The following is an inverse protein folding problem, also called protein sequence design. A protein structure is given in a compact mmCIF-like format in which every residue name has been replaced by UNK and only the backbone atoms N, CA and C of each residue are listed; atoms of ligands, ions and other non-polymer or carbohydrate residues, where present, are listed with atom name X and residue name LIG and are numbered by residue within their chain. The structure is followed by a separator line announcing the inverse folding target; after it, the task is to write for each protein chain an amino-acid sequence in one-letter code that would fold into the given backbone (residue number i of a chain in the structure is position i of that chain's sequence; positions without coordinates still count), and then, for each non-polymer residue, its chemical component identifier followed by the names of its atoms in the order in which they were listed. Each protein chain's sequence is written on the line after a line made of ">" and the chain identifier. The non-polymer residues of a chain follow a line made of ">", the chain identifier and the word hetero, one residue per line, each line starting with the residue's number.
data_IF_665346596982
#
_entry.id   IF_665346596982
#
_cell.length_a   1.000
_cell.length_b   1.000
_cell.length_c   1.000
_cell.angle_alpha   90.00
_cell.angle_beta   90.00
_cell.angle_gamma   90.00
#
_symmetry.space_group_name_H-M   'P 1'
#
loop_
_entity.id
_entity.type
_entity.pdbx_description
1 polymer ?
#
# COMPACT_ATOMS: atom_id res chain seq x y z
N UNK A 1 30.73 -4.71 -70.46
CA UNK A 1 28.87 -3.86 -70.14
C UNK A 1 29.08 -3.40 -69.07
N UNK A 2 28.47 -1.99 -69.38
CA UNK A 2 28.08 -0.68 -68.42
C UNK A 2 28.88 -1.27 -66.63
N UNK A 3 30.04 0.15 -66.21
CA UNK A 3 30.13 1.38 -66.25
C UNK A 3 29.56 1.89 -64.64
N UNK A 4 30.34 2.45 -64.53
CA UNK A 4 30.33 3.27 -62.88
C UNK A 4 28.94 3.83 -62.04
N UNK A 5 29.37 4.32 -60.97
CA UNK A 5 28.72 5.39 -60.40
C UNK A 5 28.74 5.08 -59.00
N UNK A 6 29.50 6.51 -58.62
CA UNK A 6 29.54 7.54 -57.02
C UNK A 6 28.70 8.07 -57.11
N UNK A 7 27.96 8.33 -55.85
CA UNK A 7 27.44 9.80 -55.09
C UNK A 7 26.41 9.42 -54.32
N UNK A 8 26.87 10.36 -52.94
CA UNK A 8 27.20 11.26 -52.72
C UNK A 8 25.48 11.93 -52.38
N UNK A 9 25.36 12.87 -51.15
CA UNK A 9 24.36 13.75 -51.01
C UNK A 9 23.01 13.37 -50.90
N UNK A 10 22.37 13.59 -49.73
CA UNK A 10 21.62 14.50 -49.03
C UNK A 10 21.13 14.60 -47.76
N UNK A 11 21.50 15.75 -46.85
CA UNK A 11 20.59 16.09 -45.39
C UNK A 11 19.31 16.57 -46.02
N UNK A 12 18.29 16.24 -45.23
CA UNK A 12 17.04 16.92 -45.21
C UNK A 12 16.25 17.27 -43.91
N UNK A 13 16.94 18.24 -43.75
CA UNK A 13 16.82 19.13 -42.24
C UNK A 13 14.93 19.75 -42.44
N UNK A 14 14.25 19.19 -41.82
CA UNK A 14 12.86 19.25 -41.52
C UNK A 14 13.11 19.45 -40.36
N UNK A 15 12.87 21.13 -39.71
CA UNK A 15 11.97 21.62 -38.72
C UNK A 15 10.55 21.58 -38.40
N UNK A 16 10.08 22.14 -37.72
CA UNK A 16 8.72 22.57 -36.87
C UNK A 16 8.10 21.67 -36.80
N UNK A 17 6.71 21.45 -35.84
CA UNK A 17 6.22 22.51 -35.02
C UNK A 17 5.83 21.51 -33.62
N UNK A 18 6.42 22.57 -32.33
CA UNK A 18 5.76 21.99 -31.49
C UNK A 18 3.93 22.50 -31.12
N UNK A 19 3.06 21.66 -31.39
CA UNK A 19 1.55 22.32 -31.17
C UNK A 19 1.71 21.72 -29.63
N UNK A 20 1.71 22.26 -28.44
CA UNK A 20 1.10 21.91 -26.76
C UNK A 20 -0.39 21.80 -27.80
N UNK A 21 -0.97 20.50 -27.32
CA UNK A 21 -2.29 20.54 -27.09
C UNK A 21 -2.51 21.10 -25.28
N UNK A 22 -2.68 22.73 -25.48
CA UNK A 22 -3.92 23.09 -23.94
C UNK A 22 -5.15 22.37 -23.98
N UNK A 23 -5.33 21.34 -23.27
CA UNK A 23 -6.96 21.22 -22.81
C UNK A 23 -7.02 21.83 -21.66
N UNK A 24 -8.42 22.12 -22.51
CA UNK A 24 -9.26 23.55 -21.75
C UNK A 24 -10.27 22.90 -20.53
N UNK A 25 -10.73 22.05 -19.63
CA UNK A 25 -11.82 22.47 -18.60
C UNK A 25 -11.50 22.83 -17.08
N UNK A 26 -11.84 24.08 -16.69
CA UNK A 26 -11.87 24.49 -15.79
C UNK A 26 -13.61 24.57 -14.98
N UNK A 27 -14.01 24.03 -14.04
CA UNK A 27 -14.89 24.56 -13.35
C UNK A 27 -16.11 23.33 -12.98
N UNK A 28 -16.13 22.50 -12.20
CA UNK A 28 -17.59 22.11 -11.54
C UNK A 28 -16.46 22.00 -9.99
N UNK A 29 -17.04 22.94 -8.97
CA UNK A 29 -16.25 22.84 -7.81
C UNK A 29 -18.25 22.30 -6.90
N UNK A 30 -17.40 20.86 -6.22
CA UNK A 30 -18.58 20.46 -5.24
C UNK A 30 -17.45 19.99 -4.40
N UNK A 31 -17.60 20.54 -3.40
CA UNK A 31 -16.55 19.73 -1.87
C UNK A 31 -17.33 18.87 -1.58
N UNK A 32 -16.90 17.75 -2.53
CA UNK A 32 -16.45 16.15 -2.11
C UNK A 32 -15.04 16.34 -0.48
N UNK A 33 -15.32 16.12 -0.06
CA UNK A 33 -14.27 15.49 1.13
C UNK A 33 -14.08 13.66 1.23
N UNK A 34 -13.71 14.09 -0.03
CA UNK A 34 -13.22 12.58 -0.75
C UNK A 34 -11.53 12.78 0.17
N UNK A 35 -11.22 11.84 1.37
CA UNK A 35 -9.95 11.87 1.51
C UNK A 35 -8.73 11.74 0.69
N UNK A 36 -8.54 12.53 -0.24
CA UNK A 36 -7.13 11.94 -1.24
C UNK A 36 -6.22 11.64 -0.12
N UNK A 37 -6.15 10.53 -0.33
CA UNK A 37 -4.78 10.02 0.43
C UNK A 37 -3.17 10.76 -0.40
N UNK A 38 -2.38 11.75 0.94
CA UNK A 38 -1.72 12.75 0.79
C UNK A 38 -0.83 12.31 0.39
N UNK A 39 0.33 12.67 -0.74
CA UNK A 39 1.50 11.88 -0.94
C UNK A 39 2.47 12.22 0.65
N UNK A 40 2.96 11.12 0.71
CA UNK A 40 3.96 11.52 1.98
C UNK A 40 5.18 12.00 1.67
N UNK A 41 5.64 13.11 2.23
CA UNK A 41 6.26 14.46 2.01
C UNK A 41 7.35 14.00 3.01
N UNK A 42 8.61 13.17 2.39
CA UNK A 42 9.81 12.97 3.06
C UNK A 42 10.52 14.28 4.49
N UNK A 43 10.20 15.37 3.43
CA UNK A 43 10.83 16.56 3.75
C UNK A 43 9.98 17.64 5.07
N UNK A 44 10.75 17.05 6.37
CA UNK A 44 9.99 17.82 7.41
C UNK A 44 10.11 19.04 7.39
N UNK A 45 9.66 20.10 6.78
CA UNK A 45 9.37 21.40 6.62
C UNK A 45 8.01 21.92 6.36
N UNK A 46 7.08 21.07 5.79
CA UNK A 46 5.82 21.48 5.31
C UNK A 46 4.80 20.99 5.71
N UNK A 47 4.53 19.92 6.43
CA UNK A 47 4.17 18.73 7.08
C UNK A 47 2.65 19.08 7.76
N UNK A 48 1.32 18.88 7.31
CA UNK A 48 0.75 19.39 8.56
C UNK A 48 0.83 18.65 10.06
N UNK A 49 0.46 19.36 10.94
CA UNK A 49 0.52 18.73 12.54
C UNK A 49 0.43 17.57 12.54
N UNK A 50 -0.76 16.86 12.32
CA UNK A 50 -0.71 15.41 12.19
C UNK A 50 0.11 14.42 11.32
N UNK A 51 0.64 14.63 10.48
CA UNK A 51 1.89 14.36 9.63
C UNK A 51 3.31 14.12 10.55
N UNK A 52 3.37 15.39 10.83
CA UNK A 52 4.47 15.67 12.18
C UNK A 52 4.03 14.80 13.48
N UNK A 53 3.08 14.60 14.11
CA UNK A 53 3.01 13.78 15.17
C UNK A 53 2.93 12.17 14.53
N UNK A 54 2.32 12.13 13.68
CA UNK A 54 2.32 10.31 13.52
C UNK A 54 3.83 10.25 12.63
N UNK A 55 4.64 10.49 12.16
CA UNK A 55 5.89 10.74 11.66
C UNK A 55 6.93 10.20 12.56
N UNK A 56 6.50 11.40 13.70
CA UNK A 56 7.44 10.87 15.16
C UNK A 56 7.16 9.58 16.06
N UNK A 57 5.85 9.14 15.84
CA UNK A 57 5.47 8.32 16.87
C UNK A 57 5.96 6.93 15.89
N UNK A 58 6.31 6.79 14.76
CA UNK A 58 6.78 5.69 14.14
C UNK A 58 7.39 4.51 14.91
N UNK A 59 8.85 5.67 15.46
CA UNK A 59 9.93 4.86 16.33
C UNK A 59 8.79 3.88 17.54
N UNK A 60 7.79 4.02 17.85
CA UNK A 60 7.54 4.01 19.17
C UNK A 60 6.62 2.47 18.86
N UNK A 61 6.35 2.60 18.06
CA UNK A 61 5.04 1.61 17.24
C UNK A 61 5.60 0.04 17.75
N UNK A 62 7.03 0.00 17.33
CA UNK A 62 7.42 -1.66 17.75
C UNK A 62 7.51 -1.93 19.67
N UNK A 63 7.41 -1.25 20.40
CA UNK A 63 7.77 -1.07 21.55
C UNK A 63 6.22 -1.02 22.14
N UNK A 64 5.39 -0.21 21.95
CA UNK A 64 4.34 0.12 22.63
C UNK A 64 2.90 -0.12 21.66
N UNK A 65 3.15 -0.82 20.40
CA UNK A 65 1.91 -1.04 19.74
C UNK A 65 1.31 0.29 19.09
N UNK A 66 0.14 -0.18 18.25
CA UNK A 66 -0.99 0.94 17.72
C UNK A 66 -1.53 1.94 18.81
N UNK A 67 -1.11 2.76 20.14
CA UNK A 67 -1.61 3.24 20.81
C UNK A 67 -1.68 4.75 20.55
N UNK A 68 -2.33 5.34 21.99
CA UNK A 68 -2.66 6.74 22.10
C UNK A 68 -0.96 7.27 22.93
N UNK A 69 -0.56 5.84 23.21
CA UNK A 69 1.05 6.13 24.30
C UNK A 69 2.14 6.72 23.21
N UNK A 70 2.44 5.73 22.52
CA UNK A 70 3.10 6.11 20.49
C UNK A 70 2.62 7.18 20.67
N UNK A 71 1.89 7.80 20.02
CA UNK A 71 1.53 9.17 19.44
C UNK A 71 2.25 10.25 21.00
N UNK A 72 1.59 10.09 22.35
CA UNK A 72 2.26 11.22 23.06
C UNK A 72 3.77 11.03 22.99
N UNK A 73 4.32 9.61 22.86
CA UNK A 73 5.93 9.38 22.80
C UNK A 73 6.46 10.45 21.84
N UNK A 74 6.09 10.07 20.62
CA UNK A 74 6.23 11.15 19.57
C UNK A 74 5.60 12.59 19.53
N UNK A 75 5.11 13.00 20.33
CA UNK A 75 4.76 14.42 20.51
C UNK A 75 5.78 14.86 21.48
N UNK A 76 6.34 13.87 22.32
CA UNK A 76 7.48 14.28 23.40
C UNK A 76 8.58 14.50 22.87
N UNK A 77 9.42 13.65 22.06
CA UNK A 77 10.29 13.42 21.46
C UNK A 77 10.82 14.52 20.51
N UNK A 78 9.78 15.34 19.92
CA UNK A 78 9.88 16.73 19.25
C UNK A 78 9.64 18.01 19.98
N UNK A 79 10.92 18.84 19.88
CA UNK A 79 10.82 19.68 21.21
C UNK A 79 9.59 20.69 20.22
N UNK A 80 9.28 20.87 19.03
CA UNK A 80 8.04 21.82 18.17
C UNK A 80 6.59 21.30 18.46
N UNK A 81 6.40 20.00 18.67
CA UNK A 81 5.40 19.55 19.23
C UNK A 81 4.96 19.16 20.75
N UNK A 82 6.38 19.15 21.53
CA UNK A 82 5.92 19.53 23.11
C UNK A 82 5.81 20.73 23.35
N UNK A 83 6.21 22.22 22.61
CA UNK A 83 5.61 22.95 23.02
C UNK A 83 4.57 23.61 22.69
N UNK A 84 3.45 22.72 22.08
CA UNK A 84 1.95 22.90 21.82
C UNK A 84 1.64 22.08 22.80
N UNK A 85 2.16 21.58 23.51
CA UNK A 85 0.77 21.20 24.94
C UNK A 85 0.18 20.17 24.95
N UNK A 86 0.24 19.58 23.73
CA UNK A 86 -0.86 18.39 23.10
C UNK A 86 -1.12 17.31 24.09
N UNK A 87 -2.22 17.12 24.11
CA UNK A 87 -3.22 16.22 25.28
C UNK A 87 -3.58 15.27 24.79
N UNK A 88 -3.75 14.06 25.22
CA UNK A 88 -4.54 12.57 24.73
C UNK A 88 -5.66 13.09 23.97
N UNK A 89 -6.84 13.88 24.67
CA UNK A 89 -8.24 14.32 23.97
C UNK A 89 -7.61 14.87 22.58
N UNK A 90 -6.70 15.78 22.78
CA UNK A 90 -6.57 16.87 21.42
C UNK A 90 -6.42 15.90 20.32
N UNK A 91 -5.83 14.74 20.36
CA UNK A 91 -5.39 13.93 19.61
C UNK A 91 -7.11 13.31 19.04
N UNK A 92 -8.06 13.21 19.19
CA UNK A 92 -8.87 12.77 19.13
C UNK A 92 -10.31 14.00 18.19
N UNK A 93 -9.36 15.31 18.22
CA UNK A 93 -9.65 16.10 17.46
C UNK A 93 -9.19 16.16 16.83
N UNK A 94 -7.86 15.75 16.34
CA UNK A 94 -6.91 16.09 15.45
C UNK A 94 -7.30 14.85 14.50
N UNK A 95 -7.28 13.43 14.92
CA UNK A 95 -7.80 12.41 14.33
C UNK A 95 -9.31 11.67 14.63
N UNK A 96 -9.99 12.30 14.07
CA UNK A 96 -11.68 11.58 14.53
C UNK A 96 -11.77 10.36 13.66
N UNK A 97 -12.86 9.75 14.44
CA UNK A 97 -13.01 8.32 13.98
C UNK A 97 -14.94 8.35 13.75
N UNK A 98 -15.16 8.08 12.55
CA UNK A 98 -16.05 7.70 12.06
C UNK A 98 -16.94 6.76 13.05
N UNK A 99 -17.76 6.24 13.96
CA UNK A 99 -18.15 5.15 14.39
C UNK A 99 -17.58 4.76 15.92
N UNK A 100 -18.47 4.37 17.02
CA UNK A 100 -18.07 3.55 17.95
C UNK A 100 -18.06 2.19 17.85
N UNK A 101 -17.09 1.41 17.73
CA UNK A 101 -16.99 -0.06 17.38
C UNK A 101 -18.23 -1.08 18.89
N UNK A 102 -18.82 -1.01 18.22
CA UNK A 102 -19.60 -2.59 18.81
C UNK A 102 -18.81 -3.73 19.59
N UNK A 103 -18.27 -3.57 20.69
CA UNK A 103 -17.77 -4.39 21.62
C UNK A 103 -16.28 -4.15 21.77
N UNK A 104 -15.82 -2.62 22.09
CA UNK A 104 -14.83 -2.37 22.53
C UNK A 104 -13.86 -2.97 23.64
N UNK A 105 -13.69 -3.46 23.91
CA UNK A 105 -12.73 -3.81 25.26
C UNK A 105 -11.54 -2.81 25.37
N UNK A 106 -11.22 -2.16 24.57
CA UNK A 106 -9.80 -1.04 25.20
C UNK A 106 -10.58 0.30 25.34
N UNK A 107 -10.01 1.05 26.35
CA UNK A 107 -10.94 2.72 26.51
C UNK A 107 -9.73 3.40 25.74
N UNK A 108 -9.13 3.15 24.35
CA UNK A 108 -8.33 4.00 23.36
C UNK A 108 -9.41 4.36 22.65
N UNK A 109 -8.77 5.68 22.20
CA UNK A 109 -10.02 6.12 20.63
C UNK A 109 -9.59 5.29 19.45
N UNK A 110 -10.19 4.88 19.12
CA UNK A 110 -10.07 4.27 17.82
C UNK A 110 -9.51 5.06 16.66
N UNK A 111 -9.71 6.64 16.62
CA UNK A 111 -9.22 7.63 15.62
C UNK A 111 -7.74 7.66 15.50
N UNK A 112 -7.30 8.15 16.37
CA UNK A 112 -5.81 8.16 16.45
C UNK A 112 -4.93 6.61 16.28
N UNK A 113 -5.82 6.08 17.03
CA UNK A 113 -5.04 4.67 16.59
C UNK A 113 -5.11 3.90 14.92
N UNK A 114 -6.07 3.88 14.89
CA UNK A 114 -6.54 3.98 12.92
C UNK A 114 -5.05 5.06 12.37
N UNK A 115 -5.16 5.59 12.66
CA UNK A 115 -4.51 7.32 11.89
C UNK A 115 -3.35 6.49 11.86
N UNK A 116 -2.62 5.99 12.79
CA UNK A 116 -0.74 5.49 13.56
C UNK A 116 -0.97 4.42 12.43
N UNK A 117 -1.88 3.10 12.85
CA UNK A 117 -1.61 1.91 12.30
C UNK A 117 -2.18 2.25 9.95
N UNK A 118 -2.74 3.49 9.81
CA UNK A 118 -2.52 3.17 8.44
C UNK A 118 -1.36 4.51 8.16
N UNK A 119 -1.20 5.00 8.97
CA UNK A 119 0.36 5.42 8.29
C UNK A 119 1.89 4.93 8.48
N UNK A 120 1.91 3.57 8.87
CA UNK A 120 2.88 3.03 9.27
C UNK A 120 2.76 2.43 7.77
N UNK A 121 1.73 1.74 8.20
CA UNK A 121 1.33 0.75 6.69
C UNK A 121 1.62 1.38 5.44
N UNK A 122 1.47 2.92 4.92
CA UNK A 122 1.70 3.86 4.12
C UNK A 122 3.21 3.75 4.06
N UNK A 123 3.95 4.26 5.27
CA UNK A 123 5.04 4.54 5.60
C UNK A 123 6.08 3.21 4.93
N UNK A 124 5.66 1.87 5.29
CA UNK A 124 6.12 0.94 4.64
C UNK A 124 5.96 1.01 3.45
N UNK A 125 5.33 0.92 2.58
CA UNK A 125 4.99 1.28 1.00
C UNK A 125 5.71 2.45 0.12
N UNK A 126 6.52 3.45 1.17
CA UNK A 126 7.01 4.35 1.08
C UNK A 126 8.76 4.10 1.24
N UNK A 127 9.21 3.29 2.09
CA UNK A 127 10.46 3.08 2.73
C UNK A 127 10.69 1.55 1.68
N UNK A 128 9.75 0.58 1.20
CA UNK A 128 9.86 -0.17 -0.04
C UNK A 128 10.38 0.64 -1.32
N UNK A 129 9.24 1.29 -1.76
CA UNK A 129 9.60 2.10 -2.80
C UNK A 129 11.06 3.23 -2.89
N UNK A 130 11.17 3.69 -1.56
CA UNK A 130 12.53 3.84 -1.98
C UNK A 130 13.95 3.51 -1.66
N UNK A 131 13.53 1.91 -1.24
CA UNK A 131 15.07 1.09 -1.58
C UNK A 131 15.02 0.56 -2.94
N UNK A 132 13.96 0.91 -3.52
CA UNK A 132 14.05 -0.02 -4.79
C UNK A 132 14.29 1.03 -5.58
N UNK A 133 14.27 2.70 -5.81
CA UNK A 133 14.63 4.12 -6.24
C UNK A 133 16.21 3.42 -6.19
N UNK A 134 16.93 3.26 -5.06
CA UNK A 134 18.00 3.67 -4.39
C UNK A 134 19.39 2.50 -4.80
N UNK A 135 18.00 1.22 -4.77
CA UNK A 135 18.94 -0.20 -5.85
C UNK A 135 18.92 0.12 -7.46
N UNK A 136 18.04 1.11 -7.79
CA UNK A 136 17.84 1.24 -8.89
C UNK A 136 17.22 0.17 -9.94
N UNK A 137 15.83 -0.80 -9.57
CA UNK A 137 15.04 -1.35 -9.74
C UNK A 137 14.10 -0.92 -10.85
N UNK A 138 13.75 -1.62 -11.51
CA UNK A 138 12.74 -1.30 -12.77
C UNK A 138 12.49 -2.18 -13.48
N UNK A 139 11.19 -2.28 -13.59
CA UNK A 139 9.91 -3.23 -14.01
C UNK A 139 10.91 -3.80 -15.59
N UNK A 140 11.19 -3.15 -16.68
CA UNK A 140 12.03 -3.44 -18.11
C UNK A 140 12.66 -4.48 -17.31
N UNK A 141 13.46 -4.25 -16.83
CA UNK A 141 15.11 -4.78 -16.29
C UNK A 141 14.99 -6.12 -15.20
N UNK A 142 14.04 -5.86 -14.56
CA UNK A 142 14.32 -6.84 -13.46
C UNK A 142 12.86 -7.51 -13.06
N UNK A 143 11.76 -7.25 -14.08
CA UNK A 143 9.80 -7.64 -13.46
C UNK A 143 9.88 -8.20 -12.78
N UNK A 144 9.76 -9.43 -12.86
CA UNK A 144 9.15 -10.30 -11.37
C UNK A 144 10.55 -10.20 -10.33
N UNK A 145 11.63 -10.49 -10.72
CA UNK A 145 12.25 -10.53 -9.65
C UNK A 145 12.52 -8.98 -9.03
N UNK A 146 12.43 -7.52 -9.57
CA UNK A 146 12.06 -6.53 -8.57
C UNK A 146 11.01 -6.74 -8.00
N UNK A 147 9.81 -7.46 -8.44
CA UNK A 147 8.63 -7.06 -7.65
C UNK A 147 8.90 -8.39 -6.59
N UNK A 148 9.78 -9.48 -6.27
CA UNK A 148 9.77 -10.15 -5.77
C UNK A 148 10.76 -9.75 -4.43
N UNK A 149 11.77 -8.61 -4.67
CA UNK A 149 12.53 -7.71 -4.28
C UNK A 149 11.32 -7.04 -3.41
N UNK A 150 10.91 -6.28 -3.74
CA UNK A 150 9.86 -5.12 -3.04
C UNK A 150 9.12 -6.32 -2.72
N UNK A 151 8.08 -6.99 -2.50
CA UNK A 151 7.04 -7.84 -1.39
C UNK A 151 8.21 -8.15 -0.71
N UNK A 152 9.46 -8.29 -0.60
CA UNK A 152 10.41 -9.43 0.19
C UNK A 152 10.91 -8.34 1.50
N UNK A 153 11.11 -6.75 0.57
CA UNK A 153 11.12 -5.51 1.44
C UNK A 153 10.13 -5.27 2.45
N UNK A 154 8.80 -5.22 2.06
CA UNK A 154 7.40 -5.11 2.58
C UNK A 154 7.22 -5.89 3.33
N UNK A 155 7.62 -7.17 3.43
CA UNK A 155 7.24 -8.35 4.37
C UNK A 155 8.41 -8.17 5.72
N UNK A 156 9.56 -7.94 5.12
CA UNK A 156 11.02 -7.34 6.55
C UNK A 156 10.30 -6.46 6.99
N UNK A 157 9.64 -4.92 6.89
CA UNK A 157 9.03 -4.06 7.54
C UNK A 157 7.86 -4.40 8.12
N UNK A 158 7.25 -5.18 7.71
CA UNK A 158 6.28 -5.71 8.21
C UNK A 158 6.66 -6.63 9.93
N UNK A 159 7.64 -7.51 10.24
CA UNK A 159 8.27 -8.16 10.90
C UNK A 159 9.21 -7.31 12.39
N UNK A 160 9.23 -5.99 11.84
CA UNK A 160 9.75 -5.17 12.93
C UNK A 160 8.81 -4.97 14.07
N UNK A 161 7.48 -5.61 13.56
CA UNK A 161 6.54 -5.25 15.24
C UNK A 161 6.31 -6.95 15.36
N UNK A 162 5.47 -7.32 16.61
CA UNK A 162 5.04 -8.43 16.96
C UNK A 162 3.74 -8.82 16.20
N UNK A 163 3.68 -9.61 15.96
CA UNK A 163 2.47 -10.61 14.93
C UNK A 163 0.81 -9.77 15.20
N UNK A 164 0.64 -9.88 16.82
CA UNK A 164 -0.89 -9.73 17.48
C UNK A 164 -0.64 -8.04 17.24
N UNK A 165 0.19 -7.15 17.28
CA UNK A 165 0.28 -5.60 17.10
C UNK A 165 0.02 -5.08 15.79
N UNK A 166 0.48 -6.43 14.40
CA UNK A 166 0.38 -6.63 13.34
C UNK A 166 -0.89 -6.82 12.71
N UNK A 167 -2.10 -7.30 13.59
CA UNK A 167 -3.25 -8.20 13.88
C UNK A 167 -3.79 -7.05 14.25
N UNK A 168 -3.54 -6.12 15.06
CA UNK A 168 -4.21 -5.28 15.36
C UNK A 168 -4.52 -4.45 14.19
N UNK A 169 -3.44 -3.37 13.84
CA UNK A 169 -3.27 -2.95 12.42
C UNK A 169 -4.04 -3.01 11.21
N UNK A 170 -3.77 -4.47 11.11
CA UNK A 170 -4.68 -4.98 9.78
C UNK A 170 -6.59 -4.63 10.29
N UNK A 171 -6.92 -5.15 11.51
CA UNK A 171 -8.51 -5.02 11.94
C UNK A 171 -8.42 -3.46 12.33
N UNK A 172 -7.61 -2.86 12.53
CA UNK A 172 -7.79 -1.15 12.63
C UNK A 172 -8.29 -0.84 11.27
N UNK A 173 -7.71 -0.83 9.84
CA UNK A 173 -7.55 -0.48 8.61
C UNK A 173 -8.75 -1.07 7.99
N UNK A 174 -9.12 -2.41 8.79
CA UNK A 174 -10.73 -3.01 7.99
C UNK A 174 -11.78 -2.91 8.49
N UNK A 175 -11.71 -1.70 9.59
CA UNK A 175 -12.84 -1.12 10.04
C UNK A 175 -13.41 0.04 9.09
N UNK A 176 -14.49 -0.34 8.84
CA UNK A 176 -14.82 0.75 7.45
C UNK A 176 -15.64 2.21 8.50
N UNK A 177 -14.28 3.30 7.83
CA UNK A 177 -14.72 4.42 8.28
C UNK A 177 -15.81 4.80 8.36
N UNK A 178 -17.04 4.73 7.54
CA UNK A 178 -18.34 4.91 7.89
C UNK A 178 -19.06 3.53 6.85
N UNK A 179 -20.52 3.65 7.43
CA UNK A 179 -21.28 2.80 6.32
C UNK A 179 -21.08 3.46 4.76
N UNK A 180 -20.64 2.70 3.88
CA UNK A 180 -20.86 3.22 2.60
C UNK A 180 -22.27 3.69 2.15
N UNK A 181 -22.12 5.21 1.97
CA UNK A 181 -23.03 5.92 1.41
C UNK A 181 -23.98 6.46 3.05
N UNK A 182 -23.70 6.29 4.03
CA UNK A 182 -24.80 6.81 5.46
C UNK A 182 -26.26 5.90 5.44
N UNK A 183 -26.36 5.44 4.54
CA UNK A 183 -27.47 4.41 4.44
C UNK A 183 -27.06 2.74 4.82
N UNK A 184 -27.79 2.25 5.99
CA UNK A 184 -27.31 1.07 6.47
C UNK A 184 -27.74 0.14 5.05
N UNK A 185 -27.17 -0.30 4.12
CA UNK A 185 -27.64 -0.91 3.33
C UNK A 185 -28.26 -2.48 4.25
N UNK A 186 -29.01 -3.13 3.45
CA UNK A 186 -29.71 -4.19 3.78
C UNK A 186 -29.09 -5.33 4.03
N UNK A 187 -28.12 -5.74 3.11
CA UNK A 187 -27.09 -6.27 2.84
C UNK A 187 -25.70 -5.38 2.60
N UNK A 188 -25.04 -5.37 3.42
CA UNK A 188 -23.23 -4.95 3.67
C UNK A 188 -22.68 -5.87 2.31
N UNK A 189 -22.52 -5.73 0.71
CA UNK A 189 -21.59 -6.88 0.15
C UNK A 189 -20.77 -7.36 0.63
N UNK A 190 -20.60 -8.83 1.08
CA UNK A 190 -19.77 -8.71 2.22
C UNK A 190 -18.02 -8.18 1.74
N UNK A 191 -17.49 -6.97 2.60
CA UNK A 191 -16.49 -6.85 2.57
C UNK A 191 -15.61 -7.45 2.16
N UNK A 192 -15.12 -7.85 0.55
CA UNK A 192 -14.03 -8.72 0.13
C UNK A 192 -12.66 -8.54 0.12
N UNK A 193 -12.97 -6.98 0.32
CA UNK A 193 -11.80 -5.77 0.10
C UNK A 193 -11.31 -5.45 0.97
N UNK A 194 -11.19 -4.83 2.31
CA UNK A 194 -10.47 -4.25 3.13
C UNK A 194 -9.34 -4.71 2.78
N UNK A 195 -9.03 -5.79 3.05
CA UNK A 195 -7.89 -6.68 3.19
C UNK A 195 -7.01 -6.08 1.76
N UNK A 196 -8.17 -6.64 0.65
CA UNK A 196 -7.72 -6.34 -0.92
C UNK A 196 -7.05 -4.83 -1.07
N UNK A 197 -7.93 -3.97 -0.32
CA UNK A 197 -7.58 -2.64 -0.69
C UNK A 197 -6.25 -2.34 -0.16
N UNK A 198 -5.66 -3.26 0.98
CA UNK A 198 -4.78 -2.68 1.56
C UNK A 198 -3.54 -3.50 0.45
N UNK A 199 -4.11 -4.79 0.18
CA UNK A 199 -2.51 -4.99 -0.62
C UNK A 199 -2.42 -4.54 -2.33
N UNK A 200 -3.82 -4.33 -2.58
CA UNK A 200 -4.06 -3.65 -3.76
C UNK A 200 -3.07 -2.66 -3.58
N UNK A 201 -3.01 -1.55 -2.64
CA UNK A 201 -2.18 -0.66 -2.18
C UNK A 201 -0.69 -0.93 -2.14
N UNK A 202 -0.30 -1.66 -1.28
CA UNK A 202 1.39 -2.24 -1.46
C UNK A 202 1.52 -2.43 -3.03
N UNK A 203 0.72 -3.36 -3.88
CA UNK A 203 1.17 -4.01 -4.81
C UNK A 203 1.41 -3.01 -5.89
N UNK A 204 0.69 -1.30 -5.95
CA UNK A 204 0.47 -0.29 -6.68
C UNK A 204 1.90 0.28 -6.60
N UNK A 205 1.84 0.42 -5.10
CA UNK A 205 2.95 0.87 -4.49
C UNK A 205 4.93 0.08 -5.27
N UNK A 206 4.25 -1.45 -5.35
CA UNK A 206 5.98 -1.89 -5.64
C UNK A 206 5.90 -1.57 -7.07
N UNK A 207 4.78 -1.73 -7.92
CA UNK A 207 4.77 -1.71 -9.51
C UNK A 207 5.01 0.20 -9.60
N UNK A 208 4.82 0.97 -8.88
CA UNK A 208 4.77 2.52 -9.14
C UNK A 208 6.41 2.49 -9.00
N UNK A 209 6.79 1.59 -7.35
CA UNK A 209 8.61 1.59 -6.86
C UNK A 209 9.80 1.50 -8.41
N UNK A 210 8.90 0.20 -8.57
CA UNK A 210 9.72 0.00 -10.30
C UNK A 210 9.44 0.35 -11.60
N UNK A 211 8.72 1.40 -11.48
CA UNK A 211 8.28 1.97 -12.71
C UNK A 211 7.76 1.34 -13.60
N UNK A 212 7.35 0.66 -13.29
CA UNK A 212 5.86 -0.09 -14.15
C UNK A 212 4.95 1.00 -14.99
N UNK A 213 5.16 1.01 -16.23
CA UNK A 213 4.22 2.25 -17.12
C UNK A 213 3.24 1.16 -17.54
N UNK A 214 2.53 0.54 -17.48
CA UNK A 214 2.22 -1.03 -18.37
C UNK A 214 0.46 -0.09 -18.48
N UNK A 215 0.18 -0.09 -20.08
CA UNK A 215 -1.50 1.04 -20.29
C UNK A 215 -2.38 0.67 -19.28
N UNK A 216 -3.23 1.32 -18.82
CA UNK A 216 -5.00 1.12 -17.98
C UNK A 216 -5.03 0.14 -17.73
N UNK A 217 -5.83 -1.37 -18.95
CA UNK A 217 -6.10 -2.24 -18.56
C UNK A 217 -5.22 -3.25 -17.75
N UNK A 218 -4.11 -3.61 -18.46
CA UNK A 218 -3.05 -4.62 -18.16
C UNK A 218 -2.12 -4.52 -16.83
N UNK A 219 -1.83 -2.86 -17.02
CA UNK A 219 -1.78 -2.33 -15.25
C UNK A 219 -2.56 -2.73 -14.43
N UNK A 220 -4.00 -2.88 -14.16
CA UNK A 220 -5.23 -2.78 -13.33
C UNK A 220 -5.13 -4.40 -13.08
N UNK A 221 -5.20 -5.27 -14.10
CA UNK A 221 -4.97 -6.76 -13.62
C UNK A 221 -3.80 -7.26 -12.95
N UNK A 222 -2.65 -6.79 -13.77
CA UNK A 222 -1.29 -6.82 -12.98
C UNK A 222 -1.53 -6.72 -11.77
N UNK A 223 -1.91 -5.18 -10.93
CA UNK A 223 -2.11 -4.97 -9.57
C UNK A 223 -3.10 -5.85 -8.71
N UNK A 224 -3.88 -6.30 -9.38
CA UNK A 224 -5.36 -6.92 -8.57
C UNK A 224 -4.10 -8.59 -8.60
N UNK A 225 -3.19 -9.33 -9.81
CA UNK A 225 -3.02 -10.56 -9.70
C UNK A 225 -1.84 -10.66 -8.68
N UNK A 226 -0.78 -9.42 -8.36
CA UNK A 226 -0.04 -9.25 -7.41
C UNK A 226 0.16 -8.97 -6.42
N UNK A 227 -1.07 -8.40 -6.17
CA UNK A 227 -2.16 -8.31 -4.89
C UNK A 227 -2.53 -9.64 -3.96
N UNK A 228 -2.97 -10.10 -4.68
CA UNK A 228 -3.52 -11.64 -4.57
C UNK A 228 -2.28 -12.50 -4.48
N UNK A 229 -1.11 -12.23 -5.07
CA UNK A 229 -0.07 -13.01 -4.37
C UNK A 229 0.24 -12.60 -2.90
N UNK A 230 0.59 -11.44 -3.28
CA UNK A 230 0.93 -10.35 -1.73
C UNK A 230 -0.17 -10.89 -0.57
N UNK A 231 -0.73 -11.02 -0.63
CA UNK A 231 -2.27 -11.26 0.29
C UNK A 231 -1.85 -12.74 0.76
N UNK A 232 -1.55 -13.82 -0.19
CA UNK A 232 -1.31 -15.39 -0.11
C UNK A 232 -0.46 -15.55 1.07
N UNK A 233 0.99 -14.59 1.02
CA UNK A 233 2.24 -14.58 1.21
C UNK A 233 2.17 -14.26 2.77
N UNK A 234 1.28 -12.99 2.96
CA UNK A 234 1.62 -11.97 3.78
C UNK A 234 0.66 -13.37 4.81
N UNK A 235 -0.61 -13.49 4.42
CA UNK A 235 -1.54 -14.15 5.39
C UNK A 235 -0.97 -15.60 5.61
N UNK A 236 -0.18 -16.19 5.44
CA UNK A 236 0.83 -17.62 5.37
C UNK A 236 1.77 -17.25 6.13
N UNK A 237 2.57 -16.03 6.53
CA UNK A 237 3.01 -15.65 7.60
C UNK A 237 2.45 -15.23 8.94
N UNK A 238 1.23 -14.90 8.65
CA UNK A 238 0.59 -14.75 10.03
C UNK A 238 0.01 -15.69 10.86
N UNK A 239 0.17 -17.15 9.97
CA UNK A 239 -0.04 -18.53 10.67
C UNK A 239 0.72 -18.50 11.94
N UNK A 240 -0.11 -19.00 13.03
CA UNK A 240 1.06 -19.22 14.14
C UNK A 240 1.67 -20.58 14.03
N UNK A 241 3.10 -20.60 13.51
CA UNK A 241 3.85 -21.74 13.38
C UNK A 241 4.64 -21.75 15.11
N UNK A 242 5.06 -22.86 15.15
CA UNK A 242 5.31 -23.21 16.67
C UNK A 242 6.94 -22.39 16.58
N UNK A 243 7.48 -22.58 14.98
CA UNK A 243 8.93 -22.52 15.01
C UNK A 243 8.44 -21.36 13.33
N UNK A 244 9.46 -20.08 13.68
CA UNK A 244 8.85 -19.37 12.75
C UNK A 244 10.17 -19.52 11.27
N UNK A 245 9.13 -19.36 10.43
CA UNK A 245 9.33 -20.32 8.91
C UNK A 245 10.87 -19.66 8.30
N UNK A 246 11.47 -20.24 7.76
CA UNK A 246 13.01 -19.60 7.20
C UNK A 246 12.75 -18.80 6.31
N UNK A 247 13.00 -17.36 6.20
CA UNK A 247 13.08 -16.63 4.71
C UNK A 247 13.21 -17.24 3.72
N UNK A 248 14.39 -18.07 3.49
CA UNK A 248 14.62 -18.27 2.16
C UNK A 248 13.33 -19.29 1.38
N UNK A 249 12.45 -20.04 2.14
CA UNK A 249 11.29 -21.29 1.74
C UNK A 249 10.14 -19.94 1.56
N UNK A 250 9.83 -18.98 2.44
CA UNK A 250 8.84 -17.48 2.10
C UNK A 250 9.13 -17.15 0.38
N UNK A 251 10.83 -16.98 -0.09
CA UNK A 251 11.41 -16.46 -0.78
C UNK A 251 11.01 -17.52 -2.20
N UNK A 252 11.21 -18.75 -1.43
CA UNK A 252 10.75 -19.52 -2.33
C UNK A 252 9.52 -19.88 -2.95
N UNK A 253 8.72 -19.64 -2.35
CA UNK A 253 7.14 -20.04 -2.18
C UNK A 253 6.72 -18.13 -2.69
N UNK A 254 7.27 -17.70 -2.98
CA UNK A 254 7.20 -16.16 -3.52
C UNK A 254 7.53 -16.19 -4.60
N UNK A 255 8.45 -16.49 -5.10
CA UNK A 255 9.02 -16.70 -6.54
C UNK A 255 7.98 -17.71 -7.37
N UNK A 256 7.68 -18.93 -7.04
CA UNK A 256 6.85 -19.76 -7.87
C UNK A 256 5.80 -19.06 -7.74
N UNK A 257 4.95 -18.38 -6.93
CA UNK A 257 3.64 -17.67 -7.10
C UNK A 257 3.69 -16.48 -7.86
N UNK A 258 4.69 -15.86 -8.12
CA UNK A 258 4.88 -14.87 -8.73
C UNK A 258 5.28 -15.47 -10.58
N UNK A 259 5.91 -16.00 -10.25
CA UNK A 259 5.70 -17.17 -11.86
C UNK A 259 4.98 -17.65 -12.57
N UNK A 260 4.22 -18.37 -11.31
CA UNK A 260 2.89 -18.66 -11.92
C UNK A 260 1.72 -18.30 -12.19
N UNK A 261 2.05 -16.60 -11.70
CA UNK A 261 0.62 -15.33 -11.29
C UNK A 261 1.36 -14.35 -12.91
N UNK A 262 2.14 -15.06 -13.29
CA UNK A 262 2.52 -14.16 -14.98
C UNK A 262 2.55 -15.05 -15.87
N UNK A 263 2.51 -16.36 -16.13
CA UNK A 263 2.41 -17.25 -16.69
C UNK A 263 0.61 -17.45 -17.21
N UNK A 264 -0.12 -17.14 -16.02
CA UNK A 264 -1.51 -17.07 -16.31
C UNK A 264 -2.19 -15.62 -17.06
N UNK A 265 -1.24 -14.89 -17.34
CA UNK A 265 -1.32 -13.06 -17.07
C UNK A 265 -1.60 -14.01 -18.92
N UNK A 266 -1.35 -14.72 -19.69
CA UNK A 266 -1.23 -14.93 -21.35
C UNK A 266 -2.90 -15.20 -21.36
N UNK A 267 -3.74 -15.79 -20.27
CA UNK A 267 -5.47 -16.39 -20.35
C UNK A 267 -5.76 -15.58 -19.94
N UNK A 268 -6.78 -15.22 -20.66
CA UNK A 268 -7.80 -13.92 -19.67
C UNK A 268 -8.71 -15.28 -18.41
N UNK A 269 -9.07 -16.24 -18.90
CA UNK A 269 -9.90 -17.13 -18.00
C UNK A 269 -9.09 -17.84 -17.24
N UNK A 270 -8.06 -17.63 -17.05
CA UNK A 270 -7.07 -18.17 -15.85
C UNK A 270 -6.92 -17.20 -14.92
N UNK A 271 -6.82 -16.28 -15.18
CA UNK A 271 -6.38 -14.90 -14.13
C UNK A 271 -8.10 -14.93 -13.15
N UNK A 272 -9.25 -15.40 -13.79
CA UNK A 272 -10.28 -15.20 -12.88
C UNK A 272 -10.48 -16.38 -11.85
N UNK A 273 -10.09 -17.52 -12.55
CA UNK A 273 -9.89 -18.91 -11.76
C UNK A 273 -8.69 -18.51 -10.47
N UNK A 274 -7.23 -18.13 -11.04
CA UNK A 274 -6.45 -17.96 -9.65
C UNK A 274 -7.16 -16.75 -8.53
N UNK A 275 -7.63 -15.58 -9.66
CA UNK A 275 -8.64 -15.24 -8.09
C UNK A 275 -9.59 -15.62 -7.23
N UNK A 276 -10.15 -16.34 -7.61
CA UNK A 276 -10.97 -16.92 -6.87
C UNK A 276 -10.09 -18.35 -5.77
N UNK A 277 -9.10 -18.86 -6.58
CA UNK A 277 -8.23 -19.60 -5.97
C UNK A 277 -7.82 -18.86 -5.18
N UNK A 278 -7.16 -17.55 -4.99
CA UNK A 278 -6.82 -17.15 -4.16
C UNK A 278 -7.50 -16.31 -3.08
N UNK A 279 -8.83 -15.63 -3.41
CA UNK A 279 -10.13 -15.41 -2.54
C UNK A 279 -10.62 -16.26 -1.95
N UNK A 280 -10.64 -18.11 -2.27
CA UNK A 280 -10.99 -18.77 -0.90
C UNK A 280 -9.95 -19.34 -0.09
N UNK A 281 -8.40 -19.23 -0.51
CA UNK A 281 -7.61 -19.54 0.12
C UNK A 281 -7.36 -18.22 1.31
N UNK A 282 -7.47 -17.13 0.85
CA UNK A 282 -7.47 -15.77 2.10
C UNK A 282 -8.80 -15.95 2.76
N UNK A 283 -9.83 -16.53 2.17
CA UNK A 283 -11.23 -16.26 3.06
C UNK A 283 -11.27 -17.61 4.35
N UNK A 284 -10.70 -18.54 3.75
CA UNK A 284 -10.57 -19.60 4.96
C UNK A 284 -9.27 -19.73 5.54
N UNK A 285 -8.23 -18.58 5.10
CA UNK A 285 -6.91 -18.30 6.39
C UNK A 285 -7.76 -17.24 7.27
N UNK A 286 -8.40 -16.23 6.44
CA UNK A 286 -9.09 -14.94 7.32
C UNK A 286 -10.13 -15.97 7.96
N UNK A 287 -10.82 -16.73 7.72
CA UNK A 287 -12.01 -17.42 8.60
C UNK A 287 -11.33 -18.30 10.09
N UNK A 288 -9.96 -18.98 9.86
CA UNK A 288 -9.61 -19.35 10.75
C UNK A 288 -8.63 -18.36 11.96
N UNK A 289 -8.75 -17.33 11.85
CA UNK A 289 -8.16 -16.44 13.00
C UNK A 289 -9.61 -15.36 13.46
N UNK A 290 -10.72 -15.62 12.77
CA UNK A 290 -11.90 -15.45 13.46
C UNK A 290 -11.65 -13.47 12.50
N UNK A 291 -10.94 -12.93 11.87
CA UNK A 291 -11.24 -12.12 10.89
C UNK A 291 -12.42 -11.71 10.54
N UNK A 292 -12.76 -12.95 10.06
CA UNK A 292 -14.84 -13.02 9.52
C UNK A 292 -15.02 -14.05 10.02
#
# INVERSE_FOLDING_TARGET
>A
MIAQSNLLWHSVELGMAARAIVSPSQKLGRRTSLWVRRPFSATGQGGSIENRILTAALPFVPQTGFTTASLMAGVQSLPQLASLSIKPHTLVGLFPSGNKRFGQRSSEPIGPIKALASYWLDHGNFQMKQVLWEEGLTWEKDGIDGLRRAFQLRLQYNRQISRDVYLEALTLILTPAEPFFGIPLPFEPPHILPYGSYTMDVSAAALAGLKDYSLSREWMLRRIRMAGVYAAIELSTLVPKKDPEPTWLINDRLRSLLEASESASTHVGETFEFLNYVNRSSRAIAKSYGLL
#
